data_IF_534355848485
#
_entry.id   IF_534355848485
#
_cell.length_a   1.000
_cell.length_b   1.000
_cell.length_c   1.000
_cell.angle_alpha   90.00
_cell.angle_beta   90.00
_cell.angle_gamma   90.00
#
_symmetry.space_group_name_H-M   'P 1'
#
loop_
_entity.id
_entity.type
_entity.pdbx_description
1 polymer ?
#
# COMPACT_ATOMS: atom_id res chain seq x y z
N UNK A 1 -5.19 13.07 7.98
CA UNK A 1 -5.37 12.35 6.91
C UNK A 1 -3.75 12.81 6.65
N UNK A 2 -2.65 12.13 6.26
CA UNK A 2 -1.63 12.74 6.60
C UNK A 2 -0.87 12.33 5.19
N UNK A 3 -1.61 11.65 4.62
CA UNK A 3 -0.94 11.50 3.16
C UNK A 3 -2.03 10.15 2.46
N UNK A 4 -2.04 10.63 0.99
CA UNK A 4 -2.65 9.64 0.42
C UNK A 4 -2.13 9.97 -1.34
N UNK A 5 -1.84 8.77 -2.45
CA UNK A 5 -1.76 9.16 -3.38
C UNK A 5 -2.83 7.70 -4.11
N UNK A 6 -2.85 7.94 -5.62
CA UNK A 6 -3.30 6.45 -6.20
C UNK A 6 -1.88 6.33 -7.20
N UNK A 7 -2.09 5.07 -6.88
CA UNK A 7 -0.87 4.23 -7.92
C UNK A 7 -1.40 4.48 -9.53
N UNK A 8 -0.11 4.44 -10.78
CA UNK A 8 -0.33 4.21 -11.78
C UNK A 8 -0.65 2.88 -12.29
N UNK A 9 -0.87 2.40 -13.43
CA UNK A 9 -1.32 1.39 -13.70
C UNK A 9 -0.72 0.17 -13.41
N UNK A 10 -0.58 -1.25 -12.82
CA UNK A 10 0.52 -2.12 -12.95
C UNK A 10 1.07 -2.25 -14.05
N UNK A 11 1.02 -1.83 -15.12
CA UNK A 11 2.25 -2.14 -16.02
C UNK A 11 3.15 -1.14 -16.19
N UNK A 12 3.25 0.32 -15.37
CA UNK A 12 4.23 0.87 -14.72
C UNK A 12 4.88 1.00 -13.67
N UNK A 13 4.88 -0.51 -13.10
CA UNK A 13 5.01 -1.16 -11.96
C UNK A 13 6.51 -1.50 -12.53
N UNK A 14 7.63 -1.66 -11.40
CA UNK A 14 8.65 -2.51 -11.38
C UNK A 14 8.76 -3.10 -10.18
N UNK A 15 9.10 -4.75 -9.84
CA UNK A 15 9.37 -5.36 -9.00
C UNK A 15 11.12 -5.47 -8.68
N UNK A 16 11.49 -5.09 -7.76
CA UNK A 16 12.92 -5.02 -7.30
C UNK A 16 13.36 -6.00 -6.27
N UNK A 17 14.38 -6.98 -6.52
CA UNK A 17 14.64 -8.51 -5.68
C UNK A 17 16.11 -8.01 -5.21
N UNK A 18 16.51 -7.69 -4.16
CA UNK A 18 18.35 -7.60 -3.61
C UNK A 18 18.53 -9.09 -2.89
N UNK A 19 19.63 -9.86 -3.73
CA UNK A 19 19.98 -11.34 -3.26
C UNK A 19 21.92 -10.90 -3.31
N UNK A 20 22.28 -11.34 -2.18
CA UNK A 20 23.68 -11.74 -2.43
C UNK A 20 24.42 -10.12 -2.73
N UNK A 21 23.69 -9.30 -2.56
CA UNK A 21 24.32 -7.70 -3.15
C UNK A 21 24.13 -7.45 -4.58
N UNK A 22 23.25 -8.60 -5.06
CA UNK A 22 23.26 -8.03 -6.55
C UNK A 22 21.46 -7.88 -6.83
N UNK A 23 21.50 -6.94 -7.43
CA UNK A 23 19.74 -6.37 -7.80
C UNK A 23 19.57 -6.91 -9.32
N UNK A 24 17.62 -7.81 -8.85
CA UNK A 24 17.14 -7.97 -10.09
C UNK A 24 15.91 -6.85 -10.38
N UNK A 25 15.89 -6.60 -11.06
CA UNK A 25 14.20 -5.98 -11.75
C UNK A 25 13.67 -6.80 -12.87
N UNK A 26 12.11 -6.78 -12.76
CA UNK A 26 11.19 -7.57 -13.69
C UNK A 26 10.64 -6.04 -13.56
N UNK A 27 9.67 -6.06 -14.64
CA UNK A 27 8.80 -5.28 -15.25
C UNK A 27 7.07 -6.08 -14.79
N UNK A 28 6.47 -5.04 -14.31
CA UNK A 28 5.35 -5.20 -13.61
C UNK A 28 5.65 -4.96 -12.35
N UNK A 29 3.68 -5.61 -11.27
CA UNK A 29 3.82 -5.47 -9.91
C UNK A 29 4.72 -7.04 -9.31
N UNK A 30 4.98 -6.68 -8.13
CA UNK A 30 5.84 -7.40 -7.23
C UNK A 30 5.02 -8.79 -7.14
N UNK A 31 3.29 -9.20 -6.92
CA UNK A 31 2.58 -10.11 -7.07
C UNK A 31 1.67 -9.77 -8.33
N UNK A 32 1.32 -10.36 -9.24
CA UNK A 32 -0.06 -10.65 -9.66
C UNK A 32 -1.11 -11.26 -8.79
N UNK A 33 -2.50 -10.58 -9.05
CA UNK A 33 -3.67 -10.85 -8.24
C UNK A 33 -4.67 -10.43 -9.26
N UNK A 34 -5.78 -10.96 -8.72
CA UNK A 34 -6.82 -10.43 -9.39
C UNK A 34 -7.11 -9.15 -9.10
N UNK A 35 -7.04 -8.62 -7.61
CA UNK A 35 -7.65 -7.26 -8.01
C UNK A 35 -6.19 -6.51 -7.69
N UNK A 36 -5.57 -5.42 -8.31
CA UNK A 36 -4.18 -4.80 -8.08
C UNK A 36 -4.28 -3.65 -6.66
N UNK A 37 -3.96 -3.39 -6.17
CA UNK A 37 -3.20 -2.16 -5.02
C UNK A 37 -3.41 -1.05 -5.89
N UNK A 38 -4.19 -0.70 -5.79
CA UNK A 38 -4.72 1.39 -6.67
C UNK A 38 -4.49 2.49 -6.11
N UNK A 39 -3.75 2.62 -4.84
CA UNK A 39 -3.60 3.75 -4.15
C UNK A 39 -3.62 3.20 -2.44
N UNK A 40 -3.33 4.19 -1.76
CA UNK A 40 -2.92 4.10 -0.06
C UNK A 40 -3.55 5.40 0.63
N UNK A 41 -3.70 5.18 1.59
CA UNK A 41 -3.74 6.27 2.81
C UNK A 41 -3.06 6.21 3.68
N UNK A 42 -2.17 7.16 4.18
CA UNK A 42 -1.80 7.39 5.78
C UNK A 42 -2.65 8.38 6.53
N UNK A 43 -3.54 7.73 7.91
CA UNK A 43 -4.15 8.92 8.21
C UNK A 43 -3.15 8.54 9.81
N UNK A 44 -3.77 9.26 10.78
CA UNK A 44 -3.54 9.80 12.00
C UNK A 44 -5.10 9.29 12.48
N UNK A 45 -4.98 8.82 13.73
CA UNK A 45 -6.36 8.35 14.68
C UNK A 45 -6.13 7.64 16.01
N UNK A 46 -7.08 8.39 16.95
CA UNK A 46 -6.89 8.07 18.32
C UNK A 46 -6.49 6.19 18.72
N UNK A 47 -7.28 5.76 18.02
CA UNK A 47 -7.68 4.05 18.14
C UNK A 47 -7.87 3.94 16.66
N UNK A 48 -8.21 2.74 16.68
CA UNK A 48 -8.84 1.65 15.72
C UNK A 48 -10.37 2.06 15.51
N UNK A 49 -10.91 2.09 16.50
CA UNK A 49 -12.37 2.28 16.06
C UNK A 49 -12.73 3.68 15.60
N UNK A 50 -11.89 4.57 15.57
CA UNK A 50 -11.75 5.77 14.48
C UNK A 50 -11.23 5.55 13.30
N UNK A 51 -10.64 5.12 13.29
CA UNK A 51 -9.34 4.33 12.07
C UNK A 51 -10.46 4.30 11.13
N UNK A 52 -11.38 2.96 11.29
CA UNK A 52 -12.40 2.73 10.85
C UNK A 52 -13.06 3.27 9.95
N UNK A 53 -13.65 4.29 11.17
CA UNK A 53 -14.89 5.16 10.69
C UNK A 53 -14.24 5.84 9.83
N UNK A 54 -13.10 6.47 9.93
CA UNK A 54 -12.74 7.39 8.52
C UNK A 54 -12.43 6.50 7.59
N UNK A 55 -11.60 5.27 7.43
CA UNK A 55 -11.23 4.20 6.60
C UNK A 55 -12.73 3.97 5.64
N UNK A 56 -13.74 3.62 6.43
CA UNK A 56 -15.11 3.28 5.79
C UNK A 56 -16.03 4.53 4.97
N UNK A 57 -15.20 5.45 4.88
CA UNK A 57 -15.70 6.76 3.88
C UNK A 57 -14.44 6.75 3.06
N UNK A 58 -14.01 5.82 2.89
CA UNK A 58 -12.76 6.43 1.50
C UNK A 58 -13.90 5.45 -0.15
N UNK A 59 -14.00 6.43 -0.44
CA UNK A 59 -15.04 5.88 -1.61
C UNK A 59 -14.61 4.98 -2.52
N UNK A 60 -13.31 4.30 -2.85
CA UNK A 60 -13.08 3.78 -3.63
C UNK A 60 -13.63 2.22 -2.45
N UNK A 61 -13.69 1.94 -1.09
CA UNK A 61 -14.04 0.98 -1.06
C UNK A 61 -15.55 0.22 -1.49
N UNK A 62 -16.33 1.24 -2.31
CA UNK A 62 -17.27 0.81 -2.82
C UNK A 62 -17.27 0.29 -4.27
N UNK A 63 -15.58 0.07 -4.62
CA UNK A 63 -15.35 -0.47 -6.25
C UNK A 63 -14.40 -1.48 -5.99
N UNK A 64 -13.63 -2.09 -4.89
CA UNK A 64 -13.11 -3.32 -4.27
C UNK A 64 -12.94 -3.15 -2.75
N UNK A 65 -11.82 -3.45 -2.26
CA UNK A 65 -11.37 -3.05 -0.66
C UNK A 65 -10.46 -1.82 -0.09
N UNK A 66 -10.56 -1.66 0.84
CA UNK A 66 -9.54 -0.81 1.62
C UNK A 66 -9.14 -1.75 2.82
N UNK A 67 -8.22 -2.46 2.80
CA UNK A 67 -7.27 -2.39 3.92
C UNK A 67 -6.62 -1.96 4.72
N UNK A 68 -7.27 -1.75 5.91
CA UNK A 68 -6.50 -1.02 7.18
C UNK A 68 -5.83 -2.02 8.01
N UNK A 69 -4.31 -1.21 8.32
CA UNK A 69 -3.58 -2.07 8.99
C UNK A 69 -2.80 -0.98 9.60
N UNK A 70 -2.47 -1.11 11.12
CA UNK A 70 -1.39 -0.07 11.65
C UNK A 70 -0.10 0.12 11.10
N UNK A 71 0.33 0.81 11.08
CA UNK A 71 2.00 1.07 10.98
C UNK A 71 2.78 0.83 12.30
N UNK A 72 3.94 0.60 12.20
CA UNK A 72 5.01 0.53 13.11
C UNK A 72 6.51 1.55 12.35
N UNK A 73 7.14 1.92 13.32
CA UNK A 73 8.62 2.56 12.70
C UNK A 73 9.38 1.10 11.74
N UNK A 74 9.63 1.48 10.88
CA UNK A 74 10.61 0.62 10.18
C UNK A 74 11.97 0.91 10.97
N UNK A 75 12.27 -0.04 12.02
CA UNK A 75 14.02 -0.28 12.28
C UNK A 75 14.36 -1.12 11.19
N UNK A 76 15.83 -0.62 10.65
CA UNK A 76 16.32 -1.34 9.56
C UNK A 76 17.52 -1.97 10.36
N UNK A 77 18.38 -3.24 10.26
CA UNK A 77 19.77 -3.29 11.52
C UNK A 77 20.62 -2.30 10.37
N UNK A 78 21.49 -1.81 10.82
CA UNK A 78 22.53 -1.01 10.25
C UNK A 78 23.71 -1.84 9.39
#
# INVERSE_FOLDING_TARGET
MIHSDALEMPDQASALRVRNNRLSVTDGPYVETKEHLAGFYVIEAPDMAKAKEIAGRIPSARYGAVELRPVRTLTLPN
#
